data_IF_749126358908
#
_entry.id   IF_749126358908
#
_cell.length_a   1.000
_cell.length_b   1.000
_cell.length_c   1.000
_cell.angle_alpha   90.00
_cell.angle_beta   90.00
_cell.angle_gamma   90.00
#
_symmetry.space_group_name_H-M   'P 1'
#
loop_
_entity.id
_entity.type
_entity.pdbx_description
1 polymer ?
#
# COMPACT_ATOMS: atom_id res chain seq x y z
N UNK A 1 22.88 27.95 -14.02
CA UNK A 1 21.70 27.74 -13.15
C UNK A 1 20.52 26.90 -13.77
N UNK A 2 19.78 27.80 -15.21
CA UNK A 2 18.87 27.52 -15.81
C UNK A 2 19.02 25.42 -16.13
N UNK A 3 20.05 25.44 -16.87
CA UNK A 3 20.45 24.21 -17.37
C UNK A 3 20.39 23.13 -16.27
N UNK A 4 21.16 23.40 -15.10
CA UNK A 4 21.25 22.19 -13.98
C UNK A 4 19.82 22.12 -13.11
N UNK A 5 18.38 23.47 -13.20
CA UNK A 5 17.26 23.07 -12.84
C UNK A 5 16.92 22.41 -13.81
N UNK A 6 16.78 22.51 -15.23
CA UNK A 6 16.24 21.66 -16.49
C UNK A 6 16.42 19.93 -16.70
N UNK A 7 18.04 20.03 -15.88
CA UNK A 7 18.36 18.57 -16.06
C UNK A 7 17.97 17.77 -14.63
N UNK A 8 17.83 18.39 -13.40
CA UNK A 8 17.35 17.92 -12.74
C UNK A 8 15.64 17.64 -12.34
N UNK A 9 15.05 18.63 -13.33
CA UNK A 9 13.42 18.33 -13.48
C UNK A 9 13.51 17.21 -14.50
N UNK A 10 14.28 16.93 -15.50
CA UNK A 10 14.18 15.61 -16.32
C UNK A 10 14.21 14.37 -15.47
N UNK A 11 15.23 14.78 -15.18
CA UNK A 11 15.87 13.21 -13.82
C UNK A 11 14.54 13.05 -13.16
N UNK A 12 14.10 14.04 -12.09
CA UNK A 12 13.34 14.04 -11.29
C UNK A 12 11.74 13.50 -12.28
N UNK A 13 11.60 13.98 -13.01
CA UNK A 13 10.24 13.60 -13.61
C UNK A 13 9.90 12.39 -14.39
N UNK A 14 11.09 12.06 -14.95
CA UNK A 14 11.41 11.05 -16.47
C UNK A 14 11.83 9.90 -16.07
N UNK A 15 13.42 10.15 -15.77
CA UNK A 15 14.86 9.34 -15.97
C UNK A 15 14.49 8.45 -14.80
N UNK A 16 14.49 9.24 -13.17
CA UNK A 16 14.72 8.47 -11.84
C UNK A 16 13.89 8.91 -10.88
N UNK A 17 12.19 8.55 -11.13
CA UNK A 17 11.29 9.04 -10.83
C UNK A 17 11.61 8.33 -9.18
N UNK A 18 11.57 7.64 -8.56
CA UNK A 18 12.23 7.19 -7.40
C UNK A 18 13.17 8.23 -6.88
N UNK A 19 13.40 9.38 -7.36
CA UNK A 19 14.41 10.30 -6.57
C UNK A 19 13.17 11.34 -6.15
N UNK A 20 12.02 11.50 -7.10
CA UNK A 20 10.82 12.12 -6.29
C UNK A 20 10.04 11.56 -5.76
N UNK A 21 9.21 10.14 -5.76
CA UNK A 21 8.68 9.50 -4.51
C UNK A 21 9.63 8.10 -4.48
N UNK A 22 10.39 8.12 -3.54
CA UNK A 22 11.58 6.81 -3.40
C UNK A 22 10.50 5.34 -2.86
N UNK A 23 9.14 5.75 -2.53
CA UNK A 23 8.75 4.87 -1.61
C UNK A 23 7.95 3.85 -3.16
N UNK A 24 7.34 4.27 -4.04
CA UNK A 24 6.64 3.65 -5.24
C UNK A 24 7.50 3.77 -5.73
N UNK A 25 8.61 4.49 -6.29
CA UNK A 25 9.56 4.23 -7.62
C UNK A 25 10.24 3.10 -7.46
N UNK A 26 10.86 2.86 -6.11
CA UNK A 26 11.78 1.56 -5.97
C UNK A 26 10.83 0.34 -5.45
N UNK A 27 9.35 0.32 -5.57
CA UNK A 27 8.66 -0.86 -5.80
C UNK A 27 8.55 -0.86 -6.95
N UNK A 28 7.99 -0.17 -8.17
CA UNK A 28 8.10 0.05 -9.50
C UNK A 28 9.40 -0.72 -10.69
N UNK A 29 10.50 0.06 -9.66
CA UNK A 29 12.03 -0.57 -10.82
C UNK A 29 12.11 -2.12 -10.17
N UNK A 30 12.02 -2.38 -8.40
CA UNK A 30 11.77 -3.73 -8.35
C UNK A 30 10.76 -4.67 -8.69
N UNK A 31 9.11 -4.47 -9.38
CA UNK A 31 8.54 -5.21 -9.94
C UNK A 31 8.70 -4.91 -11.09
N UNK A 32 9.55 -4.33 -12.17
CA UNK A 32 10.09 -4.71 -13.01
C UNK A 32 10.90 -5.34 -13.39
N UNK A 33 12.48 -5.80 -12.10
CA UNK A 33 12.96 -6.51 -12.07
C UNK A 33 12.25 -7.81 -12.16
N UNK A 34 11.29 -8.07 -11.45
CA UNK A 34 10.99 -9.38 -11.14
C UNK A 34 9.79 -10.41 -12.22
N UNK A 35 9.50 -9.26 -13.21
CA UNK A 35 8.59 -9.23 -14.23
C UNK A 35 9.75 -10.18 -15.25
N UNK A 36 10.74 -9.25 -15.48
CA UNK A 36 12.17 -9.96 -16.41
C UNK A 36 12.52 -10.85 -15.91
N UNK A 37 12.71 -11.30 -14.95
CA UNK A 37 13.44 -12.25 -14.22
C UNK A 37 12.09 -13.90 -14.19
N UNK A 38 11.06 -13.29 -14.40
CA UNK A 38 9.72 -14.46 -14.38
C UNK A 38 9.18 -14.08 -15.52
N UNK A 39 9.46 -14.78 -16.64
CA UNK A 39 8.68 -14.40 -17.87
C UNK A 39 7.69 -15.22 -18.17
N UNK A 40 6.29 -14.59 -18.45
CA UNK A 40 4.85 -15.40 -18.84
C UNK A 40 4.17 -16.15 -17.23
N UNK A 41 4.79 -15.75 -16.25
CA UNK A 41 3.80 -15.51 -14.92
C UNK A 41 2.69 -14.70 -14.88
N UNK A 42 1.75 -15.31 -14.57
CA UNK A 42 0.85 -14.27 -13.98
C UNK A 42 0.91 -13.19 -12.90
N UNK A 43 0.39 -12.04 -12.54
CA UNK A 43 0.74 -10.90 -11.92
C UNK A 43 0.15 -10.54 -11.07
N UNK A 44 0.50 -11.35 -9.80
CA UNK A 44 -0.81 -10.22 -8.36
C UNK A 44 -0.29 -9.30 -8.08
N UNK A 45 -0.67 -7.94 -8.08
CA UNK A 45 -0.48 -6.99 -7.34
C UNK A 45 -1.13 -6.45 -6.62
N UNK A 46 -0.67 -6.38 -4.97
CA UNK A 46 -1.13 -6.33 -3.44
C UNK A 46 -0.91 -4.53 -3.58
N UNK A 47 -2.10 -4.07 -3.44
CA UNK A 47 -2.14 -3.03 -3.41
C UNK A 47 -2.84 -2.27 -2.03
N UNK A 48 -1.93 -1.71 -0.99
CA UNK A 48 -2.86 -1.50 0.27
C UNK A 48 -1.69 -0.18 1.14
N UNK A 49 -2.01 -0.40 2.56
CA UNK A 49 -1.60 0.47 3.73
C UNK A 49 -0.09 0.22 4.02
N UNK A 50 0.38 0.81 5.23
CA UNK A 50 1.60 -0.30 5.87
C UNK A 50 1.04 -1.94 6.49
N UNK A 51 0.35 -2.23 6.46
CA UNK A 51 -0.15 -3.34 6.69
C UNK A 51 -0.26 -4.40 5.48
N UNK A 52 -0.01 -4.06 4.41
CA UNK A 52 0.42 -4.61 3.53
C UNK A 52 1.19 -4.59 3.12
N UNK A 53 2.05 -3.17 3.13
CA UNK A 53 3.37 -3.23 3.04
C UNK A 53 4.63 -3.69 4.08
N UNK A 54 3.79 -4.07 5.24
CA UNK A 54 4.90 -5.22 6.24
C UNK A 54 4.55 -6.30 6.48
N UNK A 55 3.49 -6.21 5.90
CA UNK A 55 2.24 -7.62 6.28
C UNK A 55 2.29 -8.71 5.26
N UNK A 56 2.32 -8.30 3.95
CA UNK A 56 2.99 -9.27 2.82
C UNK A 56 4.18 -9.28 2.63
N UNK A 57 5.12 -10.49 3.18
CA UNK A 57 6.04 -10.76 2.73
C UNK A 57 6.18 -12.19 1.39
N UNK A 58 5.90 -11.31 0.15
CA UNK A 58 6.30 -12.35 -1.18
C UNK A 58 7.47 -13.57 -1.13
N UNK A 59 8.49 -13.41 -0.49
CA UNK A 59 9.92 -14.16 -0.40
C UNK A 59 9.24 -15.46 0.31
N UNK A 60 8.39 -15.33 1.41
CA UNK A 60 7.78 -16.75 2.16
C UNK A 60 6.68 -17.33 1.15
N UNK A 61 6.21 -16.86 0.16
CA UNK A 61 5.56 -17.43 -0.86
C UNK A 61 5.78 -18.06 -1.94
N UNK A 62 7.27 -17.56 -2.56
CA UNK A 62 8.42 -18.22 -3.48
C UNK A 62 8.89 -19.38 -2.91
N UNK A 63 9.29 -19.31 -1.47
CA UNK A 63 9.66 -20.25 -0.75
C UNK A 63 8.68 -21.96 -0.65
N UNK A 64 7.51 -21.89 -0.67
CA UNK A 64 6.52 -22.69 -0.63
C UNK A 64 5.64 -23.23 -1.49
N UNK A 65 5.82 -22.43 -2.69
CA UNK A 65 4.92 -22.72 -3.98
C UNK A 65 4.42 -24.11 -4.04
N UNK A 66 2.84 -24.45 -4.24
CA UNK A 66 2.20 -25.78 -4.13
C UNK A 66 2.92 -26.67 -5.05
N UNK A 67 3.24 -25.99 -6.43
CA UNK A 67 2.59 -26.58 -7.57
C UNK A 67 4.52 -26.96 -8.21
N UNK A 68 5.64 -27.03 -7.63
CA UNK A 68 6.77 -27.04 -8.01
C UNK A 68 6.93 -26.16 -8.88
N UNK A 69 8.80 -26.24 -9.15
CA UNK A 69 9.06 -25.66 -10.58
C UNK A 69 8.54 -25.28 -11.83
N UNK A 70 7.79 -26.45 -12.12
CA UNK A 70 7.33 -26.21 -13.60
C UNK A 70 5.90 -25.80 -13.88
N UNK A 71 5.34 -25.34 -12.90
CA UNK A 71 4.22 -24.60 -12.83
C UNK A 71 4.44 -23.41 -12.67
N UNK A 72 3.64 -22.65 -13.42
CA UNK A 72 3.47 -20.81 -13.43
C UNK A 72 2.83 -20.47 -12.16
N UNK A 73 3.47 -20.68 -11.13
CA UNK A 73 2.77 -20.31 -10.18
C UNK A 73 2.51 -18.48 -9.99
N UNK A 74 1.47 -17.93 -9.12
CA UNK A 74 1.46 -16.10 -9.80
C UNK A 74 2.48 -15.88 -8.89
N UNK A 75 3.25 -14.62 -9.91
CA UNK A 75 4.37 -13.57 -8.93
C UNK A 75 3.28 -12.23 -8.13
N UNK A 76 3.47 -13.20 -7.55
CA UNK A 76 3.14 -11.78 -5.80
C UNK A 76 3.58 -10.93 -5.51
N UNK A 77 3.46 -9.62 -5.80
CA UNK A 77 4.12 -8.57 -5.58
C UNK A 77 3.56 -7.56 -4.64
N UNK A 78 4.55 -6.78 -3.83
CA UNK A 78 4.12 -5.93 -2.42
C UNK A 78 3.54 -4.81 -3.18
N UNK A 79 2.67 -3.67 -3.44
CA UNK A 79 2.92 -2.75 -3.92
C UNK A 79 2.18 -1.82 -2.84
N UNK A 80 2.11 -2.29 -1.13
CA UNK A 80 1.46 -1.78 -0.38
C UNK A 80 2.19 -0.18 0.55
N UNK A 81 1.93 1.01 -0.10
CA UNK A 81 2.13 2.58 0.70
C UNK A 81 2.02 2.33 2.24
N UNK A 82 3.10 2.78 2.52
CA UNK A 82 3.14 3.77 4.40
C UNK A 82 1.74 4.70 4.33
N UNK A 83 0.76 4.60 4.81
CA UNK A 83 -0.14 5.34 5.21
C UNK A 83 -1.59 5.34 3.94
N UNK A 84 -1.41 4.10 3.19
CA UNK A 84 -2.08 4.42 2.04
C UNK A 84 -3.69 3.67 2.09
N UNK A 85 -4.65 4.29 1.92
CA UNK A 85 -6.12 3.85 1.87
C UNK A 85 -6.44 4.02 0.66
N UNK A 86 -7.45 3.93 0.19
CA UNK A 86 -8.43 3.72 -1.27
C UNK A 86 -7.91 5.12 -2.33
N UNK A 87 -7.96 6.14 -1.96
CA UNK A 87 -7.05 6.46 -2.91
C UNK A 87 -5.88 7.05 -3.33
N UNK A 88 -5.23 6.76 -2.04
CA UNK A 88 -2.96 6.21 -2.25
C UNK A 88 -3.01 5.13 -3.11
N UNK A 89 -4.06 3.79 -3.38
CA UNK A 89 -4.50 3.03 -3.44
C UNK A 89 -4.61 3.06 -5.20
N UNK A 90 -5.82 4.09 -5.00
CA UNK A 90 -6.13 4.28 -6.41
C UNK A 90 -4.62 4.77 -7.39
N UNK A 91 -3.77 5.82 -7.02
CA UNK A 91 -2.87 6.83 -7.47
C UNK A 91 -1.82 5.63 -7.82
N UNK A 92 -1.71 4.75 -6.65
CA UNK A 92 -0.61 3.32 -7.00
C UNK A 92 -1.06 2.58 -8.21
N UNK A 93 -2.08 2.60 -8.25
CA UNK A 93 -2.55 1.64 -9.44
C UNK A 93 -2.58 2.50 -10.74
N UNK A 94 -3.24 3.59 -10.54
CA UNK A 94 -2.97 4.38 -11.74
C UNK A 94 -1.65 4.80 -12.47
N UNK A 95 -0.53 5.26 -11.54
CA UNK A 95 1.22 4.55 -11.50
C UNK A 95 1.58 3.63 -12.26
N UNK A 96 1.23 2.61 -11.66
CA UNK A 96 1.71 1.23 -12.54
C UNK A 96 1.26 0.73 -13.55
N UNK A 97 0.02 1.40 -13.70
CA UNK A 97 -0.54 1.07 -15.21
C UNK A 97 -0.05 2.36 -16.63
N UNK A 98 0.71 3.42 -16.25
CA UNK A 98 0.79 4.38 -16.54
C UNK A 98 2.61 4.03 -16.89
N UNK A 99 3.47 3.26 -15.91
CA UNK A 99 4.73 2.67 -16.21
C UNK A 99 4.78 1.23 -16.87
N UNK A 100 3.41 0.93 -17.84
CA UNK A 100 3.19 0.04 -18.56
C UNK A 100 2.98 -1.32 -17.69
N UNK A 101 2.94 -1.53 -16.84
CA UNK A 101 2.60 -3.04 -15.66
C UNK A 101 1.03 -2.86 -15.88
N UNK A 102 0.75 -4.52 -16.42
CA UNK A 102 -0.38 -5.16 -16.61
C UNK A 102 -0.65 -6.37 -15.67
N UNK A 103 -0.91 -6.12 -14.12
CA UNK A 103 -1.25 -7.07 -13.55
C UNK A 103 -2.33 -7.98 -13.86
N UNK A 104 -2.25 -9.76 -13.74
CA UNK A 104 -3.58 -10.68 -13.87
C UNK A 104 -5.21 -10.32 -12.83
N UNK A 105 -3.59 -10.11 -11.82
CA UNK A 105 -5.32 -9.63 -10.79
C UNK A 105 -4.81 -8.74 -9.47
N UNK A 106 -5.49 -7.86 -9.15
CA UNK A 106 -4.82 -7.08 -8.07
C UNK A 106 -5.75 -7.18 -6.62
N UNK A 107 -5.00 -6.98 -5.41
CA UNK A 107 -6.22 -7.13 -4.64
C UNK A 107 -5.87 -5.85 -3.92
N UNK A 108 -7.00 -5.20 -3.49
CA UNK A 108 -7.15 -4.05 -2.31
C UNK A 108 -6.99 -4.65 -0.91
N UNK A 109 -6.50 -3.69 -0.64
CA UNK A 109 -6.19 -3.86 1.03
C UNK A 109 -8.14 -3.25 1.04
N UNK A 110 -9.32 -3.88 2.19
CA UNK A 110 -9.91 -3.86 3.08
C UNK A 110 -9.72 -3.01 4.68
N UNK A 111 -9.44 -1.80 5.13
CA UNK A 111 -9.39 -1.44 5.97
C UNK A 111 -10.28 -0.17 6.91
N UNK A 112 -11.12 -0.63 7.77
CA UNK A 112 -12.20 0.58 7.96
C UNK A 112 -11.34 1.77 8.18
N UNK A 113 -10.66 1.96 9.26
CA UNK A 113 -10.33 2.72 9.36
C UNK A 113 -9.94 3.92 8.70
N UNK A 114 -9.58 3.40 7.41
CA UNK A 114 -8.89 4.55 6.38
C UNK A 114 -10.03 4.49 5.45
N UNK A 115 -11.09 4.53 5.46
CA UNK A 115 -12.46 4.42 4.83
C UNK A 115 -13.17 5.47 5.25
N UNK A 116 -12.67 6.22 6.50
CA UNK A 116 -13.42 7.32 7.17
C UNK A 116 -12.64 9.01 6.43
N UNK A 117 -11.88 9.24 5.99
CA UNK A 117 -11.43 10.39 5.05
C UNK A 117 -11.45 11.92 5.65
N UNK A 118 -11.35 11.45 7.17
CA UNK A 118 -11.58 12.65 7.89
C UNK A 118 -10.40 12.74 9.34
N UNK A 119 -9.96 14.39 9.57
CA UNK A 119 -9.26 14.20 10.99
C UNK A 119 -7.75 13.54 10.43
N UNK A 120 -7.16 12.77 11.06
CA UNK A 120 -5.64 12.53 10.80
C UNK A 120 -6.02 11.11 9.76
N UNK A 121 -7.12 10.72 9.18
CA UNK A 121 -7.00 9.88 8.02
C UNK A 121 -7.32 9.92 6.90
N UNK A 122 -7.65 11.74 6.49
CA UNK A 122 -7.90 12.23 5.13
C UNK A 122 -6.69 12.19 4.19
N UNK A 123 -6.49 11.36 3.50
CA UNK A 123 -5.53 10.69 2.49
C UNK A 123 -4.85 11.60 2.15
N UNK A 124 -5.56 13.08 1.10
CA UNK A 124 -4.91 14.13 0.62
C UNK A 124 -3.95 14.89 1.34
N UNK A 125 -4.31 14.95 2.64
CA UNK A 125 -3.67 15.46 3.50
C UNK A 125 -2.30 15.10 4.25
N UNK A 126 -2.57 13.63 3.81
CA UNK A 126 -0.98 13.10 4.13
C UNK A 126 -0.12 12.68 2.84
N UNK A 127 -0.77 13.04 1.54
CA UNK A 127 0.14 13.13 0.02
C UNK A 127 0.93 14.13 0.38
N UNK A 128 2.27 14.20 0.50
CA UNK A 128 3.26 15.24 0.36
C UNK A 128 2.90 15.60 -1.43
N UNK A 129 3.01 16.68 -1.85
CA UNK A 129 2.13 17.46 -3.29
C UNK A 129 4.08 17.11 -3.69
N UNK A 130 4.93 17.41 -3.60
CA UNK A 130 6.95 16.90 -4.47
C UNK A 130 6.07 15.83 -4.46
N UNK A 131 5.77 14.86 -3.88
CA UNK A 131 5.93 13.53 -4.75
C UNK A 131 4.74 13.09 -4.97
N UNK A 132 3.65 13.70 -5.96
CA UNK A 132 2.77 14.34 -7.03
C UNK A 132 3.95 14.40 -8.48
N UNK A 133 3.01 13.47 -9.30
CA UNK A 133 3.64 13.97 -10.62
C UNK A 133 2.45 14.27 -11.45
N UNK A 134 3.11 14.59 -12.65
CA UNK A 134 2.44 15.36 -13.27
C UNK A 134 1.30 14.17 -14.18
N UNK A 135 0.87 13.69 -13.80
CA UNK A 135 -0.08 12.27 -14.67
C UNK A 135 -0.88 12.01 -13.10
N UNK A 136 -0.52 12.56 -11.77
CA UNK A 136 -1.89 12.69 -10.55
C UNK A 136 -2.36 13.58 -10.67
N UNK A 137 -2.56 14.93 -11.62
CA UNK A 137 -3.54 16.31 -11.89
C UNK A 137 -4.84 15.36 -12.05
N UNK A 138 -5.28 14.33 -12.40
CA UNK A 138 -6.35 14.15 -12.64
C UNK A 138 -7.02 13.54 -11.28
N UNK A 139 -6.18 12.65 -10.90
CA UNK A 139 -6.51 12.19 -9.11
C UNK A 139 -6.65 14.04 -8.22
N UNK A 140 -5.91 14.36 -8.11
CA UNK A 140 -5.58 15.88 -7.61
C UNK A 140 -6.97 16.68 -7.49
N UNK A 141 -7.47 16.80 -8.51
CA UNK A 141 -8.63 17.60 -9.36
C UNK A 141 -9.79 16.53 -8.69
N UNK A 142 -9.77 15.51 -8.48
CA UNK A 142 -11.12 14.53 -7.81
C UNK A 142 -11.15 14.58 -6.71
N UNK A 143 -10.32 14.62 -5.89
CA UNK A 143 -10.14 14.23 -4.09
C UNK A 143 -9.96 14.69 -3.58
N UNK A 144 -8.84 16.30 -3.95
CA UNK A 144 -8.08 16.93 -3.19
C UNK A 144 -9.54 18.15 -2.45
N UNK A 145 -9.52 18.94 -1.72
CA UNK A 145 -10.22 19.71 -1.44
C UNK A 145 -9.87 21.21 -1.91
N UNK A 146 -8.76 21.48 -2.09
CA UNK A 146 -7.95 22.85 -3.26
C UNK A 146 -7.41 22.05 -4.22
N UNK A 147 -7.35 21.97 -4.84
CA UNK A 147 -6.97 21.26 -6.42
C UNK A 147 -6.07 22.32 -6.78
N UNK A 148 -6.68 23.88 -6.91
CA UNK A 148 -5.74 24.60 -7.66
C UNK A 148 -4.72 25.03 -6.96
N UNK A 149 -4.83 25.05 -5.48
CA UNK A 149 -3.61 25.47 -4.88
C UNK A 149 -3.00 24.45 -4.55
N UNK A 150 -3.12 23.11 -4.51
CA UNK A 150 -2.08 21.88 -4.85
C UNK A 150 -1.23 21.85 -6.32
N UNK A 151 -2.36 21.85 -7.39
CA UNK A 151 -1.58 22.30 -8.68
C UNK A 151 -0.35 23.54 -8.45
N UNK A 152 -0.96 24.54 -7.92
CA UNK A 152 -0.34 25.58 -8.09
C UNK A 152 1.04 25.43 -6.90
N UNK A 153 1.24 24.59 -5.96
CA UNK A 153 2.32 24.03 -5.43
C UNK A 153 3.36 22.91 -6.16
N UNK A 154 2.17 22.22 -6.72
CA UNK A 154 3.15 21.14 -7.70
C UNK A 154 3.99 22.07 -8.80
N UNK A 155 3.52 23.04 -9.37
CA UNK A 155 3.93 23.73 -10.41
C UNK A 155 5.44 24.59 -9.81
N UNK A 156 5.36 25.01 -8.64
CA UNK A 156 6.37 25.74 -7.96
C UNK A 156 7.42 24.51 -7.50
N UNK A 157 7.19 23.26 -7.07
CA UNK A 157 8.09 22.24 -6.63
C UNK A 157 8.95 22.27 -8.17
N UNK A 158 8.26 22.18 -9.21
CA UNK A 158 9.40 22.25 -10.02
C UNK A 158 10.10 23.39 -10.52
N UNK A 159 9.48 24.33 -10.20
CA UNK A 159 10.66 25.18 -10.68
C UNK A 159 11.97 25.41 -9.60
N UNK A 160 11.43 24.97 -8.65
CA UNK A 160 12.81 24.74 -7.37
C UNK A 160 12.91 23.18 -6.93
N UNK A 161 13.27 22.47 -7.99
CA UNK A 161 13.27 20.78 -8.20
C UNK A 161 14.39 20.30 -7.02
N UNK A 162 15.82 20.82 -7.13
CA UNK A 162 16.78 20.75 -6.04
C UNK A 162 16.22 20.92 -4.74
N UNK A 163 15.47 22.00 -4.55
CA UNK A 163 15.47 22.47 -3.18
C UNK A 163 14.25 21.76 -2.38
N UNK A 164 13.09 21.21 -3.05
CA UNK A 164 12.02 20.73 -3.04
C UNK A 164 12.69 19.17 -2.72
N UNK A 165 13.22 18.73 -3.01
CA UNK A 165 13.96 17.08 -3.19
C UNK A 165 14.95 17.67 -2.52
N UNK A 166 15.20 17.61 -1.51
CA UNK A 166 17.05 18.12 -0.96
C UNK A 166 16.63 16.70 -0.13
N UNK A 167 15.93 16.89 1.13
CA UNK A 167 15.72 16.10 1.98
C UNK A 167 15.48 14.45 1.71
N UNK A 168 15.00 14.29 0.54
CA UNK A 168 14.66 12.78 0.10
C UNK A 168 15.58 12.96 -0.91
N UNK A 169 16.35 13.07 -1.12
CA UNK A 169 17.62 13.64 -2.03
C UNK A 169 19.15 13.01 -0.95
N UNK A 170 18.71 12.94 -0.13
CA UNK A 170 19.87 13.54 1.36
C UNK A 170 19.66 12.42 2.11
N UNK A 171 18.27 11.67 1.92
CA UNK A 171 17.66 10.50 2.65
C UNK A 171 18.22 9.39 1.95
N UNK A 172 17.83 9.48 0.59
CA UNK A 172 18.83 8.37 -0.15
C UNK A 172 20.28 8.32 -0.63
N UNK A 173 20.83 9.52 -0.33
CA UNK A 173 22.46 9.03 -0.22
C UNK A 173 22.79 9.64 0.78
N UNK A 174 22.72 9.80 1.93
CA UNK A 174 23.50 10.07 3.10
C UNK A 174 21.85 10.12 4.12
N UNK A 175 21.39 9.38 4.54
CA UNK A 175 20.44 9.55 5.39
C UNK A 175 20.95 9.57 7.14
N UNK A 176 21.95 9.15 7.78
CA UNK A 176 22.39 9.42 8.57
C UNK A 176 22.69 11.05 8.96
N UNK A 177 22.85 11.45 7.80
CA UNK A 177 23.66 13.23 7.80
C UNK A 177 21.85 14.07 8.27
N UNK A 178 20.64 13.64 8.10
CA UNK A 178 19.77 13.89 8.49
C UNK A 178 18.99 13.73 9.97
N UNK A 179 19.19 14.80 10.30
CA UNK A 179 18.36 14.82 12.20
C UNK A 179 16.74 13.47 12.21
N UNK A 180 16.97 13.05 12.82
CA UNK A 180 15.61 11.41 12.85
C UNK A 180 14.36 12.10 12.56
N UNK A 181 14.06 13.89 13.29
CA UNK A 181 12.61 13.82 12.92
C UNK A 181 12.55 14.35 11.69
N UNK A 182 13.74 14.58 10.68
CA UNK A 182 13.57 14.96 9.18
C UNK A 182 13.48 13.75 8.56
N UNK A 183 14.11 12.18 8.85
CA UNK A 183 14.41 10.69 8.90
C UNK A 183 13.04 10.56 7.89
N UNK A 184 13.34 10.04 6.67
CA UNK A 184 12.21 10.17 5.36
C UNK A 184 12.33 8.12 4.62
N UNK A 185 13.13 7.90 5.18
CA UNK A 185 13.56 6.76 4.63
C UNK A 185 13.07 5.17 5.23
N UNK A 186 12.40 5.49 6.53
CA UNK A 186 11.48 4.63 7.02
C UNK A 186 10.33 3.69 6.32
N UNK A 187 10.33 4.38 5.28
CA UNK A 187 9.19 4.03 4.26
C UNK A 187 9.16 3.12 3.19
N UNK A 188 10.77 3.52 3.27
CA UNK A 188 11.27 2.77 1.43
C UNK A 188 13.00 1.88 1.72
N UNK A 189 13.74 2.65 3.08
CA UNK A 189 15.26 2.20 3.52
C UNK A 189 15.68 0.59 3.45
N UNK A 190 14.45 -0.29 3.90
CA UNK A 190 14.61 -1.55 3.93
C UNK A 190 13.84 -2.62 3.01
N UNK A 191 13.10 -2.00 2.06
CA UNK A 191 12.61 -2.50 0.58
C UNK A 191 13.31 -3.77 0.20
N UNK A 192 12.65 -4.94 0.20
CA UNK A 192 13.53 -5.97 -0.59
C UNK A 192 12.63 -5.99 -2.45
N UNK A 193 13.25 -6.79 -3.04
CA UNK A 193 13.23 -6.79 -4.37
C UNK A 193 11.34 -7.81 -4.44
N UNK A 194 10.78 -7.43 -3.77
CA UNK A 194 9.65 -7.88 -3.49
C UNK A 194 8.79 -6.63 -3.81
N UNK A 195 8.75 -5.27 -3.05
CA UNK A 195 8.24 -4.53 -2.23
C UNK A 195 8.31 -4.82 -1.12
N UNK A 196 8.33 -5.72 -0.12
CA UNK A 196 8.20 -5.71 1.29
C UNK A 196 8.96 -5.12 2.13
N UNK A 197 8.05 -4.05 3.27
CA UNK A 197 9.21 -3.29 3.93
C UNK A 197 9.23 -4.13 5.57
N UNK A 198 10.36 -4.66 6.17
CA UNK A 198 10.29 -5.61 7.13
C UNK A 198 9.74 -4.51 8.21
N UNK A 199 8.64 -4.33 9.29
CA UNK A 199 8.68 -3.52 9.96
C UNK A 199 9.29 -4.25 11.26
N UNK A 200 9.59 -4.86 11.84
CA UNK A 200 9.45 -5.44 13.05
C UNK A 200 10.69 -6.89 13.23
N UNK A 201 11.56 -6.52 13.35
CA UNK A 201 12.30 -7.65 13.90
C UNK A 201 12.23 -8.74 15.14
N UNK A 202 11.59 -8.82 15.79
CA UNK A 202 11.58 -9.19 16.85
C UNK A 202 10.10 -9.86 16.94
N UNK A 203 10.62 -11.60 16.88
CA UNK A 203 9.17 -12.11 17.43
C UNK A 203 9.74 -13.29 18.51
N UNK A 204 8.47 -13.62 19.41
CA UNK A 204 7.49 -12.52 19.88
C UNK A 204 7.67 -11.22 20.28
N UNK A 205 7.02 -10.02 19.81
CA UNK A 205 7.66 -8.56 20.46
C UNK A 205 7.65 -8.58 21.85
N UNK A 206 8.84 -7.99 22.39
CA UNK A 206 9.01 -7.71 23.60
C UNK A 206 6.93 -7.39 24.24
N UNK A 207 7.12 -7.81 25.39
CA UNK A 207 5.19 -7.38 26.31
C UNK A 207 5.88 -5.88 26.84
N UNK A 208 6.93 -5.31 26.96
CA UNK A 208 6.71 -3.81 27.47
C UNK A 208 6.23 -3.28 25.75
N UNK A 209 7.14 -3.67 25.09
CA UNK A 209 7.15 -2.94 23.55
C UNK A 209 5.79 -3.10 23.19
N UNK A 210 5.38 -4.14 22.53
CA UNK A 210 4.05 -4.18 22.34
C UNK A 210 2.61 -3.46 23.14
N UNK A 211 2.76 -3.46 24.54
CA UNK A 211 2.12 -2.98 25.37
C UNK A 211 2.33 -1.22 25.31
N UNK A 212 3.21 -1.09 25.25
CA UNK A 212 2.85 0.64 24.93
C UNK A 212 2.69 0.93 23.16
N UNK A 213 2.85 0.25 22.24
CA UNK A 213 2.60 0.42 21.35
C UNK A 213 0.89 0.29 20.87
N UNK A 214 0.57 -0.20 21.76
CA UNK A 214 -1.57 -0.56 21.34
C UNK A 214 -1.93 0.36 22.57
N UNK A 215 -0.90 1.03 23.53
CA UNK A 215 -1.22 2.36 24.33
C UNK A 215 -1.14 3.72 23.47
N UNK A 216 -0.52 3.96 23.05
CA UNK A 216 -0.07 4.60 22.23
C UNK A 216 -1.26 4.71 20.45
N UNK A 217 -1.56 3.63 20.10
CA UNK A 217 -2.13 3.22 18.98
C UNK A 217 -4.34 3.53 19.50
N UNK A 218 -4.26 2.84 20.76
CA UNK A 218 -5.87 2.98 21.28
C UNK A 218 -6.54 4.27 21.31
N UNK A 219 -6.00 5.34 21.57
CA UNK A 219 -6.54 6.43 21.62
C UNK A 219 -7.16 7.12 20.23
N UNK A 220 -5.99 7.26 19.25
CA UNK A 220 -5.64 7.07 18.16
C UNK A 220 -7.57 6.73 17.35
N UNK A 221 -7.37 5.44 17.60
CA UNK A 221 -8.01 4.14 16.92
C UNK A 221 -9.39 4.20 16.89
N UNK A 222 -9.84 3.87 18.62
CA UNK A 222 -10.74 4.31 19.12
C UNK A 222 -11.98 5.42 18.81
N UNK A 223 -11.25 6.16 18.72
CA UNK A 223 -12.04 7.95 17.96
C UNK A 223 -12.34 7.70 17.27
N UNK A 224 -11.59 6.93 16.27
CA UNK A 224 -12.38 6.87 14.78
C UNK A 224 -13.61 5.97 14.57
N UNK A 225 -13.39 5.11 15.90
CA UNK A 225 -14.73 3.89 15.87
C UNK A 225 -16.03 4.02 16.70
N UNK A 226 -16.01 5.69 17.25
CA UNK A 226 -17.50 6.26 18.17
C UNK A 226 -18.21 6.45 17.00
N UNK A 227 -17.79 7.35 15.75
CA UNK A 227 -18.74 7.55 15.14
C UNK A 227 -18.39 6.93 13.39
N UNK A 228 -18.26 5.47 13.33
CA UNK A 228 -17.76 5.02 11.91
C UNK A 228 -18.97 5.42 11.32
N UNK A 229 -18.55 5.69 10.02
CA UNK A 229 -19.14 5.78 8.63
C UNK A 229 -18.26 6.03 7.04
N UNK A 230 -18.39 4.77 6.75
CA UNK A 230 -17.60 5.24 5.17
C UNK A 230 -17.60 6.57 4.49
N UNK A 231 -17.02 7.51 4.33
CA UNK A 231 -17.07 8.40 3.63
C UNK A 231 -17.13 8.04 2.36
N UNK A 232 -17.92 8.85 1.55
CA UNK A 232 -18.22 9.35 -0.16
C UNK A 232 -16.92 9.13 -1.07
N UNK A 233 -16.10 9.94 0.15
CA UNK A 233 -14.93 9.95 -1.35
C UNK A 233 -13.81 8.59 -1.24
N UNK A 234 -13.65 7.57 0.24
CA UNK A 234 -13.00 6.56 0.21
C UNK A 234 -13.73 5.49 -0.92
N UNK A 235 -15.30 5.33 -0.38
CA UNK A 235 -15.84 4.79 -1.47
C UNK A 235 -15.77 5.00 -3.05
N UNK A 236 -15.81 6.05 -3.11
CA UNK A 236 -15.30 7.00 -5.09
C UNK A 236 -14.46 5.94 -5.32
N UNK A 237 -13.41 6.38 -4.61
CA UNK A 237 -11.91 5.85 -4.93
C UNK A 237 -11.81 4.06 -5.08
N UNK A 238 -12.30 3.64 -4.21
CA UNK A 238 -12.02 2.07 -4.22
C UNK A 238 -13.05 1.81 -5.49
N UNK A 239 -13.97 2.20 -5.66
CA UNK A 239 -15.10 1.74 -7.01
C UNK A 239 -14.12 2.42 -7.72
N UNK A 240 -13.48 3.16 -8.24
CA UNK A 240 -12.73 3.93 -9.26
C UNK A 240 -11.45 3.11 -9.81
N UNK A 241 -11.02 2.32 -8.44
CA UNK A 241 -10.12 1.44 -8.29
C UNK A 241 -10.22 0.69 -9.03
N UNK A 242 -11.24 -0.55 -8.52
CA UNK A 242 -11.67 -1.53 -9.36
C UNK A 242 -12.14 -1.48 -10.71
N UNK A 243 -12.66 -0.45 -11.10
CA UNK A 243 -12.92 -0.20 -12.08
C UNK A 243 -12.37 -0.19 -13.28
N UNK A 244 -10.68 1.05 -12.85
CA UNK A 244 -9.28 0.72 -13.46
C UNK A 244 -9.04 -0.54 -13.54
N UNK A 245 -9.20 -1.69 -12.65
CA UNK A 245 -8.34 -2.62 -13.06
C UNK A 245 -8.59 -3.47 -13.54
N UNK A 246 -9.88 -3.42 -13.42
CA UNK A 246 -10.53 -3.86 -14.83
C UNK A 246 -10.69 -3.71 -16.30
N UNK A 247 -10.73 -2.73 -16.58
CA UNK A 247 -10.78 -1.91 -17.72
C UNK A 247 -9.57 -2.41 -18.27
N UNK A 248 -8.89 -2.42 -17.76
CA UNK A 248 -7.27 -3.00 -18.01
C UNK A 248 -6.87 -4.36 -17.95
N UNK A 249 -7.91 -5.03 -17.85
CA UNK A 249 -7.90 -6.97 -18.16
C UNK A 249 -7.36 -7.41 -16.38
N UNK A 250 -7.53 -6.39 -15.48
CA UNK A 250 -6.95 -7.71 -14.38
C UNK A 250 -8.38 -7.92 -13.59
N UNK A 251 -8.19 -9.26 -12.86
CA UNK A 251 -9.22 -9.44 -11.70
C UNK A 251 -9.06 -8.78 -10.44
N UNK A 252 -10.04 -8.94 -9.88
CA UNK A 252 -9.75 -7.95 -8.81
C UNK A 252 -10.27 -8.63 -7.19
N UNK A 253 -9.80 -8.60 -6.47
CA UNK A 253 -10.24 -9.21 -4.77
C UNK A 253 -10.20 -7.94 -3.89
N UNK A 254 -10.67 -8.32 -2.72
CA UNK A 254 -10.65 -7.44 -1.65
C UNK A 254 -9.85 -8.22 -0.42
N UNK A 255 -9.14 -7.92 0.33
CA UNK A 255 -7.99 -8.43 1.29
C UNK A 255 -8.48 -7.42 2.97
N UNK A 256 -9.14 -8.07 3.72
CA UNK A 256 -9.07 -7.43 5.01
C UNK A 256 -8.22 -8.60 5.69
N UNK A 257 -6.99 -7.66 6.39
CA UNK A 257 -5.68 -8.02 6.75
C UNK A 257 -6.29 -8.58 8.33
N UNK A 258 -4.68 -8.86 8.74
CA UNK A 258 -5.06 -9.90 10.17
C UNK A 258 -4.87 -8.42 11.24
N UNK A 259 -5.76 -8.84 11.85
CA UNK A 259 -5.82 -8.09 13.58
C UNK A 259 -6.33 -8.61 14.90
N UNK A 260 -5.43 -7.78 15.85
CA UNK A 260 -5.27 -8.30 17.07
C UNK A 260 -6.26 -8.29 17.83
N UNK A 261 -6.78 -9.12 19.11
CA UNK A 261 -7.81 -8.82 19.69
C UNK A 261 -8.22 -7.45 20.39
N UNK A 262 -6.79 -7.30 20.87
CA UNK A 262 -6.94 -5.68 21.48
C UNK A 262 -7.68 -4.41 20.42
N UNK A 263 -6.97 -4.76 18.75
CA UNK A 263 -7.29 -4.06 18.42
C UNK A 263 -8.60 -4.10 17.92
N UNK A 264 -9.73 -5.37 17.72
CA UNK A 264 -10.63 -5.36 17.39
C UNK A 264 -11.33 -4.97 18.80
N UNK A 265 -11.52 -5.09 19.83
CA UNK A 265 -11.78 -4.61 21.05
C UNK A 265 -11.93 -3.28 20.84
N UNK A 266 -10.96 -2.19 20.41
CA UNK A 266 -11.19 -0.91 20.07
C UNK A 266 -12.45 -0.31 18.99
N UNK A 267 -13.06 -1.38 18.12
CA UNK A 267 -14.53 -1.46 17.85
C UNK A 267 -15.35 -1.30 18.68
N UNK A 268 -16.19 -0.51 18.40
CA UNK A 268 -17.92 -0.65 18.54
C UNK A 268 -18.72 -1.40 17.78
N UNK A 269 -19.92 -2.13 18.63
CA UNK A 269 -20.07 -3.05 17.71
C UNK A 269 -21.35 -2.55 16.77
N UNK A 270 -21.52 -1.14 16.59
CA UNK A 270 -22.06 -0.58 15.83
C UNK A 270 -21.30 -0.04 14.51
N UNK A 271 -19.94 0.06 14.94
CA UNK A 271 -18.95 0.09 13.84
C UNK A 271 -18.38 -0.77 13.34
N UNK A 272 -18.43 -1.85 14.08
CA UNK A 272 -17.70 -3.71 13.33
C UNK A 272 -19.33 -3.71 12.34
N UNK A 273 -20.67 -3.89 12.65
CA UNK A 273 -21.52 -4.17 11.84
C UNK A 273 -21.27 -3.00 10.53
N UNK A 274 -21.34 -1.53 10.69
CA UNK A 274 -21.32 -1.20 9.34
C UNK A 274 -19.99 -1.25 8.22
N UNK A 275 -18.85 -1.63 9.44
CA UNK A 275 -18.02 -1.98 8.26
C UNK A 275 -18.28 -3.61 7.55
N UNK A 276 -18.78 -4.51 8.14
CA UNK A 276 -18.86 -5.55 7.56
C UNK A 276 -20.51 -5.15 6.50
N UNK A 277 -21.51 -4.69 6.89
CA UNK A 277 -22.20 -4.33 5.58
C UNK A 277 -21.54 -3.52 4.70
N UNK A 278 -20.63 -2.40 4.98
CA UNK A 278 -19.87 -2.16 3.57
C UNK A 278 -19.30 -3.23 2.74
N UNK A 279 -18.62 -3.91 3.41
CA UNK A 279 -17.35 -5.02 3.14
C UNK A 279 -19.22 -6.22 2.27
N UNK A 280 -19.74 -6.42 2.43
CA UNK A 280 -20.85 -7.45 2.09
C UNK A 280 -21.62 -6.43 0.74
N UNK A 281 -22.04 -4.93 0.91
CA UNK A 281 -22.28 -4.33 -0.45
C UNK A 281 -20.98 -4.48 -1.63
N UNK A 282 -19.94 -3.81 -1.05
CA UNK A 282 -18.65 -4.29 -2.15
C UNK A 282 -19.07 -5.12 -3.07
N UNK A 283 -18.52 -6.78 -1.74
CA UNK A 283 -18.51 -8.10 -2.63
C UNK A 283 -20.03 -8.11 -3.47
N UNK A 284 -20.86 -7.75 -3.00
CA UNK A 284 -22.65 -7.82 -4.20
C UNK A 284 -21.94 -6.53 -5.27
N UNK A 285 -22.24 -5.57 -4.52
CA UNK A 285 -22.15 -4.79 -6.19
C UNK A 285 -21.08 -4.86 -7.51
N UNK A 286 -19.61 -5.21 -6.74
CA UNK A 286 -18.26 -5.30 -7.72
C UNK A 286 -18.59 -6.35 -8.44
N UNK A 287 -18.93 -7.99 -7.61
CA UNK A 287 -19.04 -8.47 -7.90
C UNK A 287 -17.50 -9.40 -7.23
N UNK A 288 -16.76 -9.13 -6.14
CA UNK A 288 -15.56 -9.45 -6.03
C UNK A 288 -15.12 -10.12 -5.05
N UNK A 289 -14.66 -11.61 -5.30
CA UNK A 289 -13.98 -12.47 -3.74
C UNK A 289 -13.26 -11.08 -2.76
N UNK A 290 -13.85 -12.07 -1.52
CA UNK A 290 -13.13 -10.91 -0.74
C UNK A 290 -12.41 -12.08 0.45
N UNK A 291 -11.31 -11.69 0.73
CA UNK A 291 -10.26 -12.92 1.40
C UNK A 291 -9.96 -12.11 2.69
N UNK A 292 -10.96 -12.49 3.80
CA UNK A 292 -10.78 -12.20 5.01
C UNK A 292 -10.02 -12.80 5.91
N UNK A 293 -9.14 -12.46 6.37
CA UNK A 293 -7.86 -12.99 6.57
C UNK A 293 -7.69 -12.60 8.19
N UNK A 294 -8.72 -11.34 8.55
CA UNK A 294 -8.72 -10.59 9.69
C UNK A 294 -8.60 -11.58 10.79
N UNK A 295 -8.58 -12.85 11.16
CA UNK A 295 -8.88 -13.56 12.32
C UNK A 295 -7.49 -14.89 12.06
N UNK A 296 -6.50 -14.96 10.92
CA UNK A 296 -6.18 -15.81 10.14
C UNK A 296 -4.51 -15.59 11.11
N UNK A 297 -3.99 -14.65 12.22
CA UNK A 297 -2.90 -14.38 13.08
C UNK A 297 -3.39 -14.60 14.76
N UNK A 298 -2.21 -15.53 15.21
CA UNK A 298 -2.42 -15.10 16.73
C UNK A 298 -2.33 -13.65 16.99
N UNK A 299 -2.60 -12.94 18.14
CA UNK A 299 -1.92 -11.66 18.11
C UNK A 299 -0.87 -11.00 18.59
N UNK A 300 0.14 -12.45 19.20
CA UNK A 300 1.68 -12.41 18.80
C UNK A 300 2.36 -12.20 17.72
N UNK A 301 1.80 -12.04 17.12
CA UNK A 301 2.32 -11.90 15.34
C UNK A 301 2.16 -10.39 15.20
N UNK A 302 1.29 -9.72 16.34
CA UNK A 302 0.76 -8.20 15.89
C UNK A 302 1.62 -7.36 16.42
N UNK A 303 2.18 -6.32 16.51
CA UNK A 303 3.40 -5.42 17.24
C UNK A 303 2.45 -4.14 18.17
N UNK A 304 1.57 -4.07 17.36
CA UNK A 304 1.07 -2.46 17.53
C UNK A 304 -0.77 -3.12 17.54
N UNK A 305 -1.43 -3.82 17.20
CA UNK A 305 -2.47 -4.85 16.87
C UNK A 305 -2.87 -4.83 15.42
N UNK A 306 -2.28 -4.53 14.46
CA UNK A 306 -2.66 -4.31 12.99
C UNK A 306 -1.26 -4.05 12.06
N UNK A 307 -0.42 -4.04 12.38
CA UNK A 307 0.99 -4.69 11.57
C UNK A 307 1.57 -5.84 12.32
N UNK A 308 1.58 -6.90 11.79
CA UNK A 308 2.52 -8.20 11.64
C UNK A 308 4.12 -7.99 11.63
N UNK A 309 4.64 -8.87 12.46
CA UNK A 309 6.10 -8.42 12.86
C UNK A 309 6.68 -9.43 11.53
N UNK A 310 8.04 -9.43 11.63
CA UNK A 310 8.67 -10.27 10.61
C UNK A 310 8.30 -11.38 10.33
N UNK A 311 8.01 -12.13 11.55
CA UNK A 311 7.93 -13.34 11.43
C UNK A 311 5.94 -13.64 11.35
N UNK A 312 5.37 -12.78 11.70
CA UNK A 312 3.74 -13.22 11.17
C UNK A 312 3.67 -12.46 9.77
N UNK A 313 4.45 -11.68 9.29
CA UNK A 313 4.12 -11.58 7.89
C UNK A 313 4.92 -12.77 7.14
N UNK A 314 5.71 -12.99 6.93
CA UNK A 314 6.17 -14.68 6.96
C UNK A 314 5.14 -15.67 6.46
N UNK A 315 4.20 -16.05 8.14
CA UNK A 315 3.38 -16.70 8.23
C UNK A 315 2.34 -16.30 7.77
N UNK A 316 1.83 -15.26 7.52
CA UNK A 316 0.52 -14.91 6.97
C UNK A 316 0.46 -15.02 4.97
N UNK A 317 1.88 -14.61 4.81
CA UNK A 317 2.29 -14.71 3.10
C UNK A 317 1.90 -16.04 2.98
N UNK A 318 2.44 -17.48 3.82
CA UNK A 318 2.08 -18.37 3.76
C UNK A 318 0.55 -18.99 3.22
N UNK A 319 -0.10 -18.64 4.40
CA UNK A 319 -1.91 -18.57 3.77
C UNK A 319 -2.52 -17.76 2.98
N UNK A 320 -1.68 -16.65 2.75
CA UNK A 320 -2.28 -15.78 2.04
C UNK A 320 -2.00 -15.99 0.36
N UNK A 321 -0.93 -16.35 0.00
CA UNK A 321 -0.67 -16.53 -1.30
C UNK A 321 -1.25 -17.95 -1.84
N UNK A 322 -1.93 -19.16 -0.89
CA UNK A 322 -3.13 -20.20 -1.61
C UNK A 322 -4.49 -19.96 -1.69
N UNK A 323 -4.90 -18.40 -0.68
CA UNK A 323 -5.99 -17.97 -0.73
C UNK A 323 -6.09 -17.39 -1.87
N UNK A 324 -5.15 -16.27 -2.46
CA UNK A 324 -5.17 -15.40 -3.66
C UNK A 324 -5.75 -16.66 -4.90
N UNK A 325 -4.78 -17.57 -4.86
CA UNK A 325 -4.58 -19.09 -5.82
C UNK A 325 -6.04 -19.43 -6.06
N UNK A 326 -6.77 -19.83 -4.65
CA UNK A 326 -8.35 -20.12 -4.81
C UNK A 326 -9.16 -19.45 -4.92
N UNK A 327 -8.96 -17.91 -5.19
CA UNK A 327 -9.89 -17.36 -5.37
C UNK A 327 -9.79 -17.08 -6.84
N UNK A 328 -8.56 -17.32 -7.65
CA UNK A 328 -8.45 -17.18 -8.96
C UNK A 328 -8.35 -18.44 -9.48
N UNK A 329 -8.46 -19.71 -9.44
CA UNK A 329 -8.30 -20.97 -9.73
C UNK A 329 -7.50 -20.51 -11.73
N UNK A 330 -7.96 -20.03 -12.48
CA UNK A 330 -6.97 -20.07 -13.87
C UNK A 330 -6.03 -19.02 -13.73
N UNK A 331 -5.30 -18.75 -12.27
CA UNK A 331 -4.11 -18.43 -12.72
C UNK A 331 -3.07 -19.67 -12.43
N UNK A 332 -3.00 -20.82 -12.05
CA UNK A 332 -2.62 -21.92 -12.41
C UNK A 332 -2.84 -22.64 -13.29
N UNK A 333 -3.45 -21.95 -14.29
CA UNK A 333 -4.03 -22.90 -15.48
C UNK A 333 -3.41 -22.98 -17.09
N UNK A 334 -2.65 -21.70 -17.09
CA UNK A 334 -2.46 -21.39 -19.05
C UNK A 334 -1.58 -22.37 -18.79
N UNK A 335 -1.55 -23.33 -19.97
CA UNK A 335 -0.78 -24.30 -20.31
C UNK A 335 0.50 -24.11 -20.73
#
# INVERSE_FOLDING_TARGET
>A
VLVIHATALVLLDSALPQLRDPEYGRRAAALRHRIAEHPGRPLVLVVGSSRTCMGLNPTAWEGVRPNGPDRADPLLFNMGLVGGGPIIELMALRRAHADGFRPDVVVFEFWPPFLREDGPFHEPARIDHNRLFKGDVPLVRSYFSDPAATEAQMRYDRLHPLYETRHRLLAQLAPRWQPWSRRMDLAWGGLDGWGWLPGVDEYPPKPVDRAARLAHCEPIYRGQFADYSVHPLADRALREAVGLARDKGAKVALAYLPESTEFRSWMTPEAERRAQEYLATLRRDLNVPVIDARLWMDDGYLVDGFHLSRQGSAEFTRRFGPAVAAAFPELGGRP
#
